data_IF_705322141494
#
_entry.id   IF_705322141494
#
_cell.length_a   1.000
_cell.length_b   1.000
_cell.length_c   1.000
_cell.angle_alpha   90.00
_cell.angle_beta   90.00
_cell.angle_gamma   90.00
#
_symmetry.space_group_name_H-M   'P 1'
#
loop_
_entity.id
_entity.type
_entity.pdbx_description
1 polymer ?
#
# COMPACT_ATOMS: atom_id res chain seq x y z
N UNK A 1 19.98 50.86 36.49
CA UNK A 1 21.28 50.48 35.56
C UNK A 1 22.10 49.47 35.79
N UNK A 2 21.90 48.55 34.28
CA UNK A 2 22.26 48.89 33.41
C UNK A 2 21.56 47.65 31.90
N UNK A 3 21.88 48.53 30.65
CA UNK A 3 20.37 47.77 29.54
C UNK A 3 21.96 47.17 28.71
N UNK A 4 21.60 45.97 28.00
CA UNK A 4 21.93 45.10 27.15
C UNK A 4 20.89 44.24 26.47
N UNK A 5 21.18 44.57 25.09
CA UNK A 5 20.21 43.98 24.67
C UNK A 5 20.92 43.00 23.56
N UNK A 6 20.31 41.37 22.98
CA UNK A 6 21.15 40.43 21.97
C UNK A 6 19.90 39.65 21.74
N UNK A 7 19.24 40.03 20.36
CA UNK A 7 18.95 39.04 19.67
C UNK A 7 17.93 37.76 20.03
N UNK A 8 17.00 37.47 18.78
CA UNK A 8 16.05 36.92 18.70
C UNK A 8 16.49 35.47 18.01
N UNK A 9 15.78 34.31 18.80
CA UNK A 9 15.75 33.11 18.09
C UNK A 9 13.62 32.92 18.38
N UNK A 10 13.28 33.47 16.78
CA UNK A 10 11.37 32.69 16.64
C UNK A 10 11.70 31.34 16.40
N UNK A 11 11.76 30.31 17.39
CA UNK A 11 11.36 29.44 17.38
C UNK A 11 10.18 28.51 16.87
N UNK A 12 9.47 28.68 15.51
CA UNK A 12 8.87 28.00 14.59
C UNK A 12 8.97 26.51 15.26
N UNK A 13 7.85 26.53 15.96
CA UNK A 13 7.25 25.53 16.29
C UNK A 13 6.65 24.73 14.99
N UNK A 14 7.31 23.95 13.77
CA UNK A 14 6.86 23.10 13.02
C UNK A 14 6.57 21.87 13.55
N UNK A 15 5.18 21.61 13.91
CA UNK A 15 4.31 20.61 14.25
C UNK A 15 4.88 19.78 12.99
N UNK A 16 5.77 18.49 13.67
CA UNK A 16 5.70 17.44 12.51
C UNK A 16 4.70 16.68 12.85
N UNK A 17 3.91 16.42 12.00
CA UNK A 17 2.79 15.44 11.83
C UNK A 17 3.73 14.28 11.65
N UNK A 18 3.83 14.00 12.12
CA UNK A 18 4.89 12.17 11.79
C UNK A 18 3.13 11.36 11.21
N UNK A 19 3.39 11.39 10.38
CA UNK A 19 2.57 9.96 9.81
C UNK A 19 2.61 8.37 10.32
N UNK A 20 1.62 8.15 11.04
CA UNK A 20 2.31 6.83 11.41
C UNK A 20 1.72 5.98 10.26
N UNK A 21 2.84 5.62 9.79
CA UNK A 21 3.32 4.68 8.13
C UNK A 21 2.92 3.19 8.80
N UNK A 22 1.41 2.94 8.79
CA UNK A 22 1.54 1.22 9.28
C UNK A 22 0.94 0.34 7.93
N UNK A 23 1.55 -0.41 7.62
CA UNK A 23 1.25 -1.60 6.32
C UNK A 23 -0.10 -1.89 5.94
N UNK A 24 -0.03 -1.32 4.68
CA UNK A 24 -1.56 -1.62 4.66
C UNK A 24 -1.61 -2.47 3.56
N UNK A 25 -3.00 -2.96 3.64
CA UNK A 25 -3.55 -4.59 2.74
C UNK A 25 -4.17 -3.48 1.50
N UNK A 26 -3.52 -4.33 0.19
CA UNK A 26 -4.69 -4.12 -0.85
C UNK A 26 -4.70 -5.53 -1.44
N UNK A 27 -6.11 -5.43 -1.96
CA UNK A 27 -7.43 -6.53 -2.38
C UNK A 27 -6.90 -6.82 -3.57
N UNK A 28 -7.08 -7.71 -4.09
CA UNK A 28 -7.01 -8.09 -5.74
C UNK A 28 -8.26 -8.88 -5.89
N UNK A 29 -9.16 -9.05 -6.94
CA UNK A 29 -9.95 -9.96 -7.60
C UNK A 29 -9.78 -9.58 -9.08
N UNK A 30 -9.88 -10.92 -9.79
CA UNK A 30 -10.23 -10.85 -11.22
C UNK A 30 -11.03 -10.63 -11.63
N UNK A 31 -12.39 -10.60 -11.06
CA UNK A 31 -13.67 -10.29 -11.45
C UNK A 31 -13.70 -8.65 -11.46
N UNK A 32 -12.81 -7.81 -10.83
CA UNK A 32 -12.61 -6.08 -10.90
C UNK A 32 -13.63 -5.84 -9.93
N UNK A 33 -13.73 -4.71 -9.48
CA UNK A 33 -14.73 -3.40 -9.74
C UNK A 33 -14.59 -2.63 -10.81
N UNK A 34 -15.83 -2.16 -10.80
CA UNK A 34 -16.21 -0.69 -11.60
C UNK A 34 -15.17 0.48 -11.35
N UNK A 35 -15.15 0.90 -9.74
CA UNK A 35 -13.91 1.99 -9.71
C UNK A 35 -13.62 1.04 -8.31
N UNK A 36 -12.20 0.45 -8.73
CA UNK A 36 -11.11 0.16 -8.20
C UNK A 36 -10.49 0.90 -7.02
N UNK A 37 -10.35 0.72 -5.55
CA UNK A 37 -9.30 1.44 -4.95
C UNK A 37 -8.96 0.46 -3.87
N UNK A 38 -8.50 -1.12 -4.41
CA UNK A 38 -7.40 -1.79 -3.47
C UNK A 38 -8.54 -2.36 -2.46
N UNK A 39 -9.25 -1.57 -1.73
CA UNK A 39 -10.25 -2.43 -0.62
C UNK A 39 -10.56 -3.66 -0.89
N UNK A 40 -11.37 -4.39 0.35
CA UNK A 40 -12.07 -5.59 0.51
C UNK A 40 -13.49 -5.08 -0.72
N UNK A 41 -13.92 -4.43 -0.53
CA UNK A 41 -15.04 -4.02 -1.33
C UNK A 41 -14.92 -3.59 -2.86
N UNK A 42 -13.90 -2.92 -3.24
CA UNK A 42 -13.33 -2.57 -4.01
C UNK A 42 -12.09 -2.83 -4.58
N UNK A 43 -11.74 -4.13 -4.74
CA UNK A 43 -10.41 -4.69 -5.14
C UNK A 43 -10.03 -4.29 -6.72
N UNK A 44 -8.77 -4.10 -6.41
CA UNK A 44 -7.92 -4.17 -8.33
C UNK A 44 -8.45 -5.51 -8.66
N UNK A 45 -8.58 -4.88 -9.98
CA UNK A 45 -8.42 -6.70 -11.27
C UNK A 45 -7.04 -6.94 -11.46
N UNK A 46 -5.84 -6.26 -10.82
CA UNK A 46 -4.67 -6.82 -11.94
C UNK A 46 -3.71 -7.17 -10.46
N UNK A 47 -2.94 -7.69 -10.24
CA UNK A 47 -2.02 -7.98 -9.20
C UNK A 47 -0.48 -6.33 -9.36
N UNK A 48 -0.36 -6.50 -10.50
CA UNK A 48 0.17 -4.66 -11.32
C UNK A 48 -0.32 -3.34 -10.42
N UNK A 49 -1.68 -3.82 -10.57
CA UNK A 49 -2.54 -2.23 -9.73
C UNK A 49 -1.92 -2.47 -8.50
N UNK A 50 -2.17 -3.47 -7.59
CA UNK A 50 -1.93 -3.38 -6.20
C UNK A 50 -0.30 -3.16 -5.99
N UNK A 51 0.44 -3.82 -7.27
CA UNK A 51 1.91 -3.21 -7.06
C UNK A 51 2.29 -1.66 -7.23
N UNK A 52 1.42 -1.06 -8.19
CA UNK A 52 1.84 0.19 -8.49
C UNK A 52 1.20 1.25 -7.15
N UNK A 53 0.23 1.13 -6.42
CA UNK A 53 -0.10 1.03 -4.82
C UNK A 53 0.48 0.98 -3.90
N UNK A 54 1.68 -0.10 -3.51
CA UNK A 54 1.93 -0.67 -2.57
C UNK A 54 3.02 0.04 -2.45
N UNK A 55 3.72 0.19 -0.66
CA UNK A 55 4.46 0.80 -0.02
C UNK A 55 5.66 -0.58 0.82
N UNK A 56 6.32 -0.20 0.74
CA UNK A 56 7.19 -1.01 1.63
C UNK A 56 6.55 -1.48 3.32
N UNK A 57 6.36 -2.77 3.52
CA UNK A 57 5.47 -3.17 4.72
C UNK A 57 4.88 -3.80 4.13
N UNK A 58 3.71 -3.23 2.87
CA UNK A 58 1.87 -3.59 2.81
C UNK A 58 2.10 -5.13 2.64
N UNK A 59 0.93 -5.64 2.48
CA UNK A 59 0.53 -6.53 2.03
C UNK A 59 -0.66 -6.43 1.19
N UNK A 60 -0.14 -7.12 -0.32
CA UNK A 60 -1.18 -8.01 -1.61
C UNK A 60 -2.19 -8.71 -1.26
N UNK A 61 -3.18 -8.84 -1.25
CA UNK A 61 -4.24 -10.14 -0.74
C UNK A 61 -5.09 -10.46 -1.99
N UNK A 62 -4.30 -11.90 -2.81
CA UNK A 62 -5.52 -11.91 -3.41
C UNK A 62 -6.69 -12.75 -2.99
N UNK A 63 -7.51 -12.61 -3.60
CA UNK A 63 -8.88 -13.28 -3.55
C UNK A 63 -9.24 -14.66 -4.54
N UNK A 64 -9.82 -15.29 -4.44
CA UNK A 64 -10.13 -16.71 -5.10
C UNK A 64 -9.99 -16.44 -6.95
N UNK A 65 -9.51 -16.80 -6.95
CA UNK A 65 -9.49 -17.00 -9.15
C UNK A 65 -8.73 -16.75 -9.88
N UNK A 66 -8.89 -16.77 -11.01
CA UNK A 66 -7.38 -17.33 -11.68
C UNK A 66 -7.14 -16.05 -12.66
N UNK A 67 -6.00 -15.72 -11.92
CA UNK A 67 -5.20 -14.53 -12.40
C UNK A 67 -4.71 -14.35 -13.77
N UNK A 68 -5.19 -14.05 -14.92
CA UNK A 68 -4.96 -13.92 -16.67
C UNK A 68 -4.70 -12.92 -17.22
N UNK A 69 -3.76 -12.82 -18.37
CA UNK A 69 -3.97 -11.27 -18.76
C UNK A 69 -2.58 -10.67 -18.48
N UNK A 70 -2.56 -9.57 -18.89
CA UNK A 70 -1.43 -8.62 -18.81
C UNK A 70 -1.46 -7.99 -17.36
N UNK A 71 -0.42 -8.05 -16.82
CA UNK A 71 -0.64 -6.88 -15.02
C UNK A 71 -0.62 -8.12 -14.22
N UNK A 72 -1.05 -9.59 -14.68
CA UNK A 72 -1.29 -10.51 -13.37
C UNK A 72 0.33 -11.41 -13.74
N UNK A 73 0.96 -11.49 -14.87
CA UNK A 73 2.30 -11.90 -15.42
C UNK A 73 3.62 -11.12 -15.23
N UNK A 74 4.77 -11.43 -15.22
CA UNK A 74 6.57 -11.13 -15.40
C UNK A 74 6.11 -9.72 -14.29
N UNK A 75 5.41 -10.10 -13.16
CA UNK A 75 5.71 -8.59 -12.33
C UNK A 75 6.67 -8.43 -11.69
N UNK A 76 7.39 -7.18 -11.10
CA UNK A 76 7.98 -6.64 -10.48
C UNK A 76 7.72 -6.26 -9.11
N UNK A 77 8.79 -6.18 -8.02
CA UNK A 77 8.31 -5.76 -6.82
C UNK A 77 9.22 -4.48 -6.51
N UNK A 78 9.58 -3.71 -7.85
CA UNK A 78 11.13 -2.73 -7.27
C UNK A 78 11.98 -2.85 -6.51
N UNK A 79 12.16 -3.61 -5.97
CA UNK A 79 12.68 -3.72 -4.34
C UNK A 79 12.19 -3.39 -3.11
N UNK A 80 10.79 -3.42 -3.68
CA UNK A 80 9.61 -2.83 -2.30
C UNK A 80 10.04 -4.36 -1.52
N UNK A 81 10.05 -4.65 -0.17
CA UNK A 81 9.67 -5.31 0.71
C UNK A 81 8.05 -5.76 1.05
N UNK A 82 7.72 -6.74 0.41
CA UNK A 82 6.38 -6.70 0.41
C UNK A 82 5.75 -8.07 0.73
N UNK A 83 4.45 -8.56 1.30
CA UNK A 83 3.98 -10.11 1.48
C UNK A 83 2.86 -9.90 0.56
N UNK A 84 3.02 -10.94 -0.49
CA UNK A 84 1.96 -11.81 -1.27
C UNK A 84 1.24 -12.83 -0.52
N UNK A 85 -0.62 -13.07 -0.05
CA UNK A 85 -0.96 -14.36 -0.17
C UNK A 85 -1.99 -14.18 -0.50
N UNK A 86 -3.06 -15.46 -0.66
CA UNK A 86 -4.00 -15.80 -0.80
C UNK A 86 -4.73 -15.49 0.35
N UNK A 87 -6.36 -15.47 0.19
CA UNK A 87 -7.49 -15.33 1.26
C UNK A 87 -7.66 -16.80 2.12
N UNK A 88 -7.45 -17.71 0.77
CA UNK A 88 -8.04 -18.77 0.94
C UNK A 88 -6.55 -19.82 0.60
N UNK A 89 -5.29 -20.15 1.50
CA UNK A 89 -4.44 -20.45 1.15
C UNK A 89 -4.30 -22.35 1.37
N UNK A 90 -5.22 -22.26 1.97
CA UNK A 90 -5.53 -24.23 2.06
C UNK A 90 -6.34 -24.37 1.07
N UNK A 91 -7.37 -23.79 0.35
CA UNK A 91 -8.03 -24.34 -0.89
C UNK A 91 -7.12 -24.40 -2.15
N UNK A 92 -6.74 -25.35 -2.42
CA UNK A 92 -5.74 -25.61 -3.71
C UNK A 92 -6.72 -25.49 -4.77
N UNK A 93 -8.12 -25.76 -4.89
CA UNK A 93 -8.82 -26.06 -6.44
C UNK A 93 -9.25 -24.56 -6.59
N UNK A 94 -9.05 -23.22 -5.68
CA UNK A 94 -9.19 -21.87 -5.91
C UNK A 94 -8.15 -20.97 -6.22
N UNK A 95 -6.38 -21.82 -6.02
CA UNK A 95 -5.59 -21.33 -6.21
C UNK A 95 -4.79 -21.42 -7.78
#
# INVERSE_FOLDING_TARGET
>A
MMKMMQRVCLSVMIGLAVGVVSAQQWFVCPAGSDDPNGSFEQPFETIQQALNAAQDGDTIVLMPGVYSGQGNYDLSVDGLSLTIRSTQPDDWDTV
#
